data_IF_520318100489
#
_entry.id   IF_520318100489
#
_cell.length_a   1.000
_cell.length_b   1.000
_cell.length_c   1.000
_cell.angle_alpha   90.00
_cell.angle_beta   90.00
_cell.angle_gamma   90.00
#
_symmetry.space_group_name_H-M   'P 1'
#
loop_
_entity.id
_entity.type
_entity.pdbx_description
1 polymer ?
#
# COMPACT_ATOMS: atom_id res chain seq x y z
N UNK A 1 -5.95 23.14 -13.09
CA UNK A 1 -7.18 22.87 -12.43
C UNK A 1 -6.67 20.99 -12.00
N UNK A 2 -6.29 21.51 -10.78
CA UNK A 2 -5.57 20.21 -9.84
C UNK A 2 -6.59 19.76 -8.44
N UNK A 3 -7.13 18.51 -9.16
CA UNK A 3 -7.91 17.90 -7.81
C UNK A 3 -7.09 17.78 -6.39
N UNK A 4 -8.40 17.54 -5.63
CA UNK A 4 -7.33 18.03 -4.40
C UNK A 4 -6.53 16.65 -3.82
N UNK A 5 -5.38 16.74 -2.68
CA UNK A 5 -5.19 16.07 -1.92
C UNK A 5 -5.50 14.74 -1.70
N UNK A 6 -5.22 14.20 -2.67
CA UNK A 6 -5.05 12.14 -2.50
C UNK A 6 -3.61 11.85 -2.93
N UNK A 7 -3.54 10.77 -1.86
CA UNK A 7 -2.21 10.47 -2.53
C UNK A 7 -1.87 10.24 -3.25
N UNK A 8 -0.47 9.90 -4.18
CA UNK A 8 -0.62 9.33 -5.74
C UNK A 8 0.00 8.41 -5.82
N UNK A 9 -0.23 7.56 -6.93
CA UNK A 9 0.45 6.46 -6.89
C UNK A 9 1.33 5.86 -6.85
N UNK A 10 2.57 6.83 -6.56
CA UNK A 10 3.91 6.37 -6.61
C UNK A 10 4.36 6.29 -5.17
N UNK A 11 3.37 7.34 -4.71
CA UNK A 11 3.59 7.07 -2.51
C UNK A 11 2.60 5.82 -2.48
N UNK A 12 1.72 5.53 -2.71
CA UNK A 12 0.93 4.54 -2.47
C UNK A 12 1.82 3.22 -2.53
N UNK A 13 2.17 2.66 -3.88
CA UNK A 13 3.26 2.01 -4.88
C UNK A 13 4.48 1.63 -3.40
N UNK A 14 5.04 3.17 -3.12
CA UNK A 14 6.28 3.07 -2.20
C UNK A 14 5.62 2.21 -1.14
N UNK A 15 4.96 3.12 -0.83
CA UNK A 15 4.07 2.28 1.21
C UNK A 15 3.81 0.47 1.20
N UNK A 16 3.23 0.29 -0.43
CA UNK A 16 3.20 -1.06 -0.10
C UNK A 16 4.58 -1.93 0.03
N UNK A 17 5.21 -1.15 -0.89
CA UNK A 17 7.12 -1.70 -0.49
C UNK A 17 7.85 -1.64 0.59
N UNK A 18 7.31 -0.86 1.44
CA UNK A 18 7.87 -0.31 2.71
C UNK A 18 6.79 -1.87 3.72
N UNK A 19 5.90 -1.81 3.32
CA UNK A 19 5.03 -2.99 4.19
C UNK A 19 6.09 -4.46 3.74
N UNK A 20 5.91 -4.54 1.99
CA UNK A 20 6.49 -5.50 1.91
C UNK A 20 8.01 -6.16 2.35
N UNK A 21 8.61 -4.77 2.70
CA UNK A 21 10.23 -4.89 3.09
C UNK A 21 9.96 -5.14 4.87
N UNK A 22 9.28 -5.41 5.67
CA UNK A 22 9.22 -4.99 6.57
C UNK A 22 8.32 -6.41 7.31
N UNK A 23 7.74 -6.89 6.49
CA UNK A 23 6.78 -8.68 6.38
C UNK A 23 8.25 -9.04 6.02
N UNK A 24 9.19 -8.69 5.17
CA UNK A 24 10.35 -9.90 5.04
C UNK A 24 10.52 -9.96 6.10
N UNK A 25 11.66 -8.74 7.10
CA UNK A 25 12.17 -8.72 8.09
C UNK A 25 11.72 -9.42 9.85
N UNK A 26 10.12 -9.15 9.05
CA UNK A 26 9.78 -10.07 10.32
C UNK A 26 9.57 -11.89 9.85
N UNK A 27 10.34 -12.17 9.15
CA UNK A 27 10.29 -13.52 8.85
C UNK A 27 8.50 -14.08 8.37
N UNK A 28 8.10 -13.26 7.83
CA UNK A 28 6.77 -13.37 7.85
C UNK A 28 6.52 -14.43 6.20
N UNK A 29 5.20 -15.31 6.21
CA UNK A 29 5.16 -15.75 4.93
C UNK A 29 5.18 -15.18 3.36
N UNK A 30 6.47 -15.59 2.61
CA UNK A 30 6.46 -14.91 1.66
C UNK A 30 5.42 -15.24 0.24
N UNK A 31 4.54 -15.67 0.98
CA UNK A 31 2.83 -15.19 0.41
C UNK A 31 2.39 -13.92 0.31
N UNK A 32 2.26 -13.10 1.87
CA UNK A 32 1.97 -12.27 1.94
C UNK A 32 2.95 -11.03 1.13
N UNK A 33 4.34 -11.66 1.27
CA UNK A 33 5.47 -10.32 0.82
C UNK A 33 5.06 -10.39 -0.77
N UNK A 34 4.71 -11.36 -1.25
CA UNK A 34 4.51 -10.89 -2.78
C UNK A 34 3.11 -10.57 -3.21
N UNK A 35 2.12 -10.37 -2.01
CA UNK A 35 1.32 -10.01 -2.40
C UNK A 35 0.83 -8.26 -2.48
N UNK A 36 2.03 -7.78 -1.76
CA UNK A 36 2.35 -6.33 -1.27
C UNK A 36 2.95 -5.73 -2.67
N UNK A 37 4.19 -6.33 -2.67
CA UNK A 37 5.09 -6.46 -3.97
C UNK A 37 4.19 -6.12 -5.55
N UNK A 38 3.57 -7.44 -5.65
CA UNK A 38 2.42 -7.00 -7.06
C UNK A 38 1.57 -5.76 -6.95
N UNK A 39 0.80 -5.54 -5.92
CA UNK A 39 0.13 -5.20 -5.50
C UNK A 39 0.18 -3.49 -5.78
N UNK A 40 2.02 -2.95 -5.24
CA UNK A 40 2.81 -1.88 -5.51
C UNK A 40 2.98 -1.43 -7.06
N UNK A 41 3.71 -3.09 -8.17
CA UNK A 41 3.78 -2.60 -9.57
C UNK A 41 2.61 -2.50 -9.95
N UNK A 42 1.19 -2.99 -9.25
CA UNK A 42 -0.27 -3.00 -10.41
C UNK A 42 -0.40 -1.38 -10.15
N UNK A 43 -0.42 -0.89 -8.54
CA UNK A 43 -0.49 0.60 -8.49
C UNK A 43 0.40 1.53 -9.42
N UNK A 44 1.23 1.17 -9.46
CA UNK A 44 2.18 1.98 -10.05
C UNK A 44 2.44 1.78 -11.35
N UNK A 45 1.98 1.04 -12.17
CA UNK A 45 1.52 0.46 -13.50
C UNK A 45 0.21 1.05 -13.93
N UNK A 46 -0.64 1.41 -13.14
CA UNK A 46 -1.91 2.20 -13.71
C UNK A 46 -2.09 2.63 -14.36
N UNK A 47 -2.70 3.06 -15.32
CA UNK A 47 -2.86 3.90 -16.36
C UNK A 47 -4.43 5.28 -15.84
N UNK A 48 -4.95 4.77 -15.73
CA UNK A 48 -5.42 5.45 -14.82
C UNK A 48 -5.43 6.22 -13.44
N UNK A 49 -5.84 7.73 -13.23
CA UNK A 49 -5.93 7.87 -11.69
C UNK A 49 -6.27 7.18 -10.61
N UNK A 50 -5.83 7.10 -9.48
CA UNK A 50 -5.67 6.18 -8.62
C UNK A 50 -7.13 6.24 -7.67
N UNK A 51 -7.24 7.60 -7.43
CA UNK A 51 -8.31 8.22 -6.61
C UNK A 51 -9.71 7.99 -7.15
N UNK A 52 -9.89 7.97 -8.19
CA UNK A 52 -10.82 7.75 -9.27
C UNK A 52 -10.95 6.71 -8.96
N UNK A 53 -10.13 5.34 -9.22
CA UNK A 53 -10.10 3.77 -9.15
C UNK A 53 -10.75 3.54 -7.81
N UNK A 54 -10.36 4.16 -6.49
CA UNK A 54 -10.69 4.19 -5.05
C UNK A 54 -12.14 4.37 -5.12
N UNK A 55 -12.65 5.82 -5.70
CA UNK A 55 -13.97 6.29 -5.52
C UNK A 55 -14.88 5.50 -6.00
N UNK A 56 -14.53 5.10 -7.18
CA UNK A 56 -15.19 3.97 -7.70
C UNK A 56 -15.19 2.42 -7.65
N UNK A 57 -14.93 2.03 -5.96
CA UNK A 57 -14.48 1.08 -5.65
C UNK A 57 -13.95 0.13 -6.27
N UNK A 58 -13.03 -0.05 -7.29
CA UNK A 58 -12.45 -0.94 -8.57
C UNK A 58 -11.30 -0.95 -7.88
N UNK A 59 -10.92 -0.93 -6.67
CA UNK A 59 -9.44 -1.73 -6.73
C UNK A 59 -9.71 -3.06 -6.60
N UNK A 60 -10.72 -3.76 -6.73
CA UNK A 60 -10.74 -5.63 -6.12
C UNK A 60 -10.57 -6.24 -7.47
N UNK A 61 -10.96 -5.05 -8.99
CA UNK A 61 -11.03 -5.31 -9.87
C UNK A 61 -9.52 -5.82 -10.68
N UNK A 62 -8.47 -5.65 -9.55
CA UNK A 62 -7.30 -5.35 -10.17
C UNK A 62 -6.20 -6.88 -10.04
N UNK A 63 -6.41 -7.18 -11.06
CA UNK A 63 -5.20 -8.84 -10.72
C UNK A 63 -4.29 -8.44 -9.76
N UNK A 64 -4.57 -9.63 -8.60
CA UNK A 64 -3.59 -9.64 -7.83
C UNK A 64 -3.77 -8.85 -5.98
N UNK A 65 -5.14 -7.89 -6.22
CA UNK A 65 -5.41 -6.87 -5.09
C UNK A 65 -6.78 -7.76 -4.38
N UNK A 66 -6.78 -8.50 -3.40
CA UNK A 66 -7.70 -8.98 -2.78
C UNK A 66 -8.33 -7.43 -2.05
N UNK A 67 -9.93 -8.08 -1.25
CA UNK A 67 -10.09 -7.18 -0.26
C UNK A 67 -9.70 -6.67 0.58
N UNK A 68 -8.54 -7.16 1.54
CA UNK A 68 -7.88 -6.75 2.55
C UNK A 68 -6.77 -5.74 2.23
N UNK A 69 -6.41 -5.68 1.16
CA UNK A 69 -5.07 -5.17 0.19
C UNK A 69 -5.95 -3.53 -0.19
N UNK A 70 -7.14 -3.52 -0.95
CA UNK A 70 -8.75 -2.81 -1.47
C UNK A 70 -8.60 -1.95 -0.34
N UNK A 71 -8.74 -2.32 0.84
CA UNK A 71 -9.25 -1.82 2.27
C UNK A 71 -8.18 -0.79 2.55
N UNK A 72 -6.69 -1.21 2.62
CA UNK A 72 -5.91 -0.52 3.03
C UNK A 72 -5.25 0.73 1.74
N UNK A 73 -5.16 0.31 0.85
CA UNK A 73 -4.95 1.54 -0.15
C UNK A 73 -6.02 2.32 0.01
N UNK A 74 -7.16 2.01 0.25
CA UNK A 74 -8.27 3.22 0.24
C UNK A 74 -8.28 3.71 1.08
N UNK A 75 -7.48 3.03 2.60
CA UNK A 75 -7.30 4.25 3.52
C UNK A 75 -6.28 4.83 3.22
N UNK A 76 -5.33 4.50 3.01
CA UNK A 76 -3.98 5.24 2.46
C UNK A 76 -4.45 6.91 1.19
N UNK A 77 -5.51 6.20 0.66
CA UNK A 77 -5.51 7.14 -0.49
C UNK A 77 -6.54 8.28 0.24
N UNK A 78 -7.56 8.16 0.78
CA UNK A 78 -8.18 8.76 1.78
C UNK A 78 -8.31 9.55 2.59
N UNK A 79 -6.84 8.86 3.36
CA UNK A 79 -6.74 9.59 4.53
C UNK A 79 -4.99 10.37 4.56
N UNK A 80 -4.37 9.72 3.73
CA UNK A 80 -3.17 10.08 3.66
C UNK A 80 -2.53 9.12 4.49
N UNK A 81 -2.75 8.27 5.33
CA UNK A 81 -2.06 7.16 6.49
C UNK A 81 -2.47 6.06 6.40
N UNK A 82 -1.61 5.35 7.00
CA UNK A 82 -2.11 3.97 7.05
C UNK A 82 -1.73 3.20 8.09
N UNK A 83 -2.83 2.76 9.12
CA UNK A 83 -2.58 2.25 10.48
C UNK A 83 -1.32 1.13 10.55
N UNK A 84 -1.77 0.34 9.26
CA UNK A 84 -1.02 -1.13 9.57
C UNK A 84 0.41 -1.00 9.09
N UNK A 85 0.62 -0.10 8.00
CA UNK A 85 2.65 0.44 8.48
C UNK A 85 2.76 1.11 9.62
N UNK A 86 1.94 1.96 10.30
CA UNK A 86 2.27 2.48 11.91
C UNK A 86 2.57 1.22 12.20
N UNK A 87 1.63 0.20 12.67
CA UNK A 87 2.01 -0.58 13.16
C UNK A 87 3.23 -1.90 13.44
N UNK A 88 3.34 -2.15 11.85
CA UNK A 88 4.66 -2.54 11.43
C UNK A 88 5.79 -1.74 11.86
N UNK A 89 6.20 -0.74 11.84
CA UNK A 89 7.22 -0.13 12.13
C UNK A 89 7.29 0.12 13.81
N UNK A 90 5.98 0.28 14.23
CA UNK A 90 6.66 0.19 15.89
C UNK A 90 6.83 -1.10 16.57
N UNK A 91 6.85 -2.38 15.57
CA UNK A 91 7.39 -3.40 16.03
C UNK A 91 9.05 -3.55 15.65
N UNK A 92 9.58 -2.56 14.77
CA UNK A 92 10.64 -2.36 14.77
C UNK A 92 11.64 -0.99 15.87
N UNK A 93 12.05 -1.33 17.24
CA UNK A 93 12.12 -0.71 17.92
C UNK A 93 13.80 0.44 17.61
N UNK A 94 13.37 2.01 17.08
CA UNK A 94 14.34 2.67 16.70
C UNK A 94 15.56 2.27 17.59
N UNK A 95 15.93 1.40 18.31
CA UNK A 95 17.60 1.50 18.89
C UNK A 95 18.19 0.53 18.34
N UNK A 96 17.90 -0.58 18.01
CA UNK A 96 18.76 -1.66 17.08
C UNK A 96 19.14 -0.89 15.92
N UNK A 97 19.88 0.17 15.58
CA UNK A 97 20.91 0.99 14.81
C UNK A 97 22.04 2.16 15.37
N UNK A 98 22.01 2.05 16.89
CA UNK A 98 22.65 2.59 17.38
C UNK A 98 24.27 2.49 17.63
#
# INVERSE_FOLDING_TARGET
MTQPTAVDKATVAQVLRDISLLLQLQGESGFRVRAYDMAADRIAGLPQDLGTVVAEGRLESLPGIGPALAEKISELVTTGRLGYLEELRAQFPRACWS
#
